data_IF_508389688994
#
_entry.id   IF_508389688994
#
_cell.length_a   1.000
_cell.length_b   1.000
_cell.length_c   1.000
_cell.angle_alpha   90.00
_cell.angle_beta   90.00
_cell.angle_gamma   90.00
#
_symmetry.space_group_name_H-M   'P 1'
#
loop_
_entity.id
_entity.type
_entity.pdbx_description
1 polymer ?
#
# COMPACT_ATOMS: atom_id res chain seq x y z
N UNK A 1 -4.97 -12.82 26.15
CA UNK A 1 -5.26 -14.27 25.60
C UNK A 1 -6.21 -14.38 24.94
N UNK A 2 -5.91 -14.62 23.79
CA UNK A 2 -6.72 -15.25 22.49
C UNK A 2 -7.07 -16.46 22.56
N UNK A 3 -8.56 -17.39 22.92
CA UNK A 3 -8.87 -18.66 22.90
C UNK A 3 -8.84 -19.27 22.06
N UNK A 4 -8.90 -18.35 20.57
CA UNK A 4 -8.81 -19.09 19.09
C UNK A 4 -7.36 -19.77 18.98
N UNK A 5 -6.28 -19.47 19.89
CA UNK A 5 -5.04 -20.10 19.93
C UNK A 5 -4.59 -21.50 20.63
N UNK A 6 -6.04 -22.11 21.05
CA UNK A 6 -6.19 -23.24 22.17
C UNK A 6 -6.87 -24.29 21.23
N UNK A 7 -7.01 -24.05 20.27
CA UNK A 7 -8.25 -24.70 19.20
C UNK A 7 -7.41 -25.91 18.89
N UNK A 8 -7.13 -27.20 18.99
CA UNK A 8 -6.64 -28.37 19.05
C UNK A 8 -6.94 -28.68 17.12
N UNK A 9 -5.78 -28.78 16.76
CA UNK A 9 -5.60 -28.04 14.99
C UNK A 9 -5.07 -26.72 14.46
N UNK A 10 -5.31 -25.83 15.08
CA UNK A 10 -4.73 -24.77 14.67
C UNK A 10 -3.11 -24.33 15.06
N UNK A 11 -2.62 -24.36 13.46
CA UNK A 11 -1.40 -23.51 13.39
C UNK A 11 -1.57 -22.10 13.14
N UNK A 12 -1.25 -20.98 13.95
CA UNK A 12 -1.25 -19.50 13.83
C UNK A 12 -0.07 -19.22 12.37
N UNK A 13 0.90 -20.21 12.27
CA UNK A 13 1.00 -19.90 10.75
C UNK A 13 0.97 -20.54 9.50
N UNK A 14 0.25 -21.20 9.62
CA UNK A 14 -0.67 -22.04 8.40
C UNK A 14 -1.52 -21.72 8.00
N UNK A 15 -2.96 -21.47 9.92
CA UNK A 15 -4.13 -21.17 9.29
C UNK A 15 -4.56 -19.37 9.82
N UNK A 16 -3.53 -18.98 9.84
CA UNK A 16 -3.52 -17.45 10.06
C UNK A 16 -3.25 -16.84 8.51
N UNK A 17 -4.36 -16.47 7.66
CA UNK A 17 -3.96 -15.49 6.42
C UNK A 17 -3.46 -14.20 7.08
N UNK A 18 -2.30 -14.42 6.45
CA UNK A 18 -1.71 -12.56 6.38
C UNK A 18 -2.90 -11.31 6.54
N UNK A 19 -2.73 -11.00 7.44
CA UNK A 19 -4.26 -9.74 7.27
C UNK A 19 -3.74 -8.48 6.46
N UNK A 20 -3.74 -8.39 5.47
CA UNK A 20 -3.31 -7.79 4.28
C UNK A 20 -3.95 -6.32 4.76
N UNK A 21 -4.90 -6.33 5.18
CA UNK A 21 -5.73 -4.77 5.65
C UNK A 21 -4.89 -4.31 6.64
N UNK A 22 -4.75 -4.36 8.09
CA UNK A 22 -4.03 -3.82 9.21
C UNK A 22 -3.12 -4.15 8.38
N UNK A 23 -2.04 -5.05 8.40
CA UNK A 23 -0.68 -5.41 8.23
C UNK A 23 0.05 -4.41 7.47
N UNK A 24 -0.34 -4.70 6.11
CA UNK A 24 0.03 -4.25 4.72
C UNK A 24 -0.42 -2.54 4.90
N UNK A 25 -2.03 -2.68 4.32
CA UNK A 25 -2.59 -1.67 4.03
C UNK A 25 -2.28 -0.42 5.25
N UNK A 26 -3.02 -0.86 6.23
CA UNK A 26 -3.20 0.35 7.32
C UNK A 26 -1.98 0.51 8.31
N UNK A 27 -1.35 -0.75 8.25
CA UNK A 27 0.44 -0.79 8.51
C UNK A 27 1.09 0.40 8.11
N UNK A 28 2.31 -0.34 6.77
CA UNK A 28 3.15 -0.15 6.33
C UNK A 28 2.62 0.97 5.69
N UNK A 29 1.77 0.87 4.50
CA UNK A 29 1.23 1.60 3.52
C UNK A 29 0.83 2.91 3.65
N UNK A 30 0.07 2.89 5.11
CA UNK A 30 -0.50 4.19 5.62
C UNK A 30 0.51 5.18 6.09
N UNK A 31 1.43 4.79 6.85
CA UNK A 31 2.54 5.23 7.65
C UNK A 31 3.40 6.24 6.50
N UNK A 32 3.93 4.93 5.52
CA UNK A 32 4.92 5.06 3.76
C UNK A 32 4.11 6.74 3.44
N UNK A 33 3.08 6.33 3.09
CA UNK A 33 2.49 7.71 2.59
C UNK A 33 1.65 8.85 3.67
N UNK A 34 1.89 8.78 4.67
CA UNK A 34 2.14 9.69 5.44
C UNK A 34 3.21 10.51 5.54
N UNK A 35 4.47 9.56 5.78
CA UNK A 35 5.59 10.27 5.83
C UNK A 35 6.15 10.98 4.38
N UNK A 36 5.55 9.92 3.41
CA UNK A 36 5.76 10.54 2.07
C UNK A 36 5.29 12.25 1.81
N UNK A 37 4.15 12.19 2.18
CA UNK A 37 3.19 13.67 2.12
C UNK A 37 3.88 14.83 3.03
N UNK A 38 3.96 14.52 4.30
CA UNK A 38 4.06 15.19 5.27
C UNK A 38 6.10 16.07 5.26
N UNK A 39 6.89 15.45 4.12
CA UNK A 39 8.05 15.79 4.03
C UNK A 39 7.75 17.03 2.84
N UNK A 40 6.75 17.18 1.90
CA UNK A 40 6.46 17.62 1.09
C UNK A 40 6.09 19.32 1.33
N UNK A 41 6.97 20.12 0.96
CA UNK A 41 6.57 21.41 0.79
C UNK A 41 4.97 21.85 -0.07
N UNK A 42 4.12 23.18 0.10
CA UNK A 42 2.96 23.28 -0.49
C UNK A 42 3.63 22.87 -2.00
N UNK A 43 4.38 23.35 -2.61
CA UNK A 43 4.36 22.86 -4.00
C UNK A 43 4.88 21.65 -4.50
N UNK A 44 5.69 20.93 -3.80
CA UNK A 44 5.48 19.49 -3.50
C UNK A 44 3.63 18.56 -3.99
N UNK A 45 3.44 18.94 -2.30
CA UNK A 45 2.03 18.48 -2.30
C UNK A 45 1.10 19.07 -3.39
N UNK A 46 1.17 20.18 -4.16
CA UNK A 46 0.16 20.98 -5.72
C UNK A 46 0.56 19.64 -6.67
N UNK A 47 1.88 19.35 -6.41
CA UNK A 47 2.98 18.25 -7.86
C UNK A 47 2.45 16.80 -7.40
N UNK A 48 2.34 16.53 -6.53
CA UNK A 48 1.97 14.95 -5.94
C UNK A 48 0.56 15.03 -6.37
N UNK A 49 -0.66 15.57 -5.77
CA UNK A 49 -2.15 16.10 -6.41
C UNK A 49 -1.99 15.97 -8.07
N UNK A 50 -1.24 16.64 -8.77
CA UNK A 50 -1.36 16.84 -9.94
C UNK A 50 -1.13 15.52 -10.90
N UNK A 51 0.12 14.74 -10.21
CA UNK A 51 0.34 13.47 -10.71
C UNK A 51 -0.49 12.31 -10.23
N UNK A 52 -1.13 12.80 -9.47
CA UNK A 52 -2.41 11.57 -8.93
C UNK A 52 -3.50 11.97 -9.72
N UNK A 53 -4.02 13.15 -9.87
CA UNK A 53 -4.90 13.42 -10.57
C UNK A 53 -4.92 13.01 -12.19
N UNK A 54 -3.93 13.13 -12.56
CA UNK A 54 -3.33 13.11 -14.09
C UNK A 54 -2.73 11.51 -14.51
N UNK A 55 -2.59 10.50 -12.96
CA UNK A 55 -2.56 9.46 -13.99
C UNK A 55 -3.86 8.40 -14.74
N UNK A 56 -3.05 7.68 -15.38
CA UNK A 56 -4.25 6.84 -16.38
C UNK A 56 -4.20 5.30 -15.30
N UNK A 57 -5.86 5.74 -15.33
CA UNK A 57 -6.15 4.25 -14.25
C UNK A 57 -6.93 3.60 -15.13
N UNK A 58 -6.33 3.44 -16.29
CA UNK A 58 -6.82 2.07 -17.68
C UNK A 58 -6.08 0.49 -16.63
N UNK A 59 -7.08 -0.26 -16.74
CA UNK A 59 -6.68 -1.36 -15.69
C UNK A 59 -6.32 -1.99 -14.46
N UNK A 60 -6.75 -0.49 -13.66
CA UNK A 60 -6.77 -0.22 -11.99
C UNK A 60 -7.84 -0.72 -11.49
N UNK A 61 -8.82 -0.68 -12.03
CA UNK A 61 -10.63 -0.76 -12.22
C UNK A 61 -10.71 0.10 -11.06
N UNK A 62 -10.28 1.38 -11.62
CA UNK A 62 -11.11 2.65 -10.54
C UNK A 62 -11.35 3.57 -11.24
N UNK A 63 -12.55 4.52 -10.96
CA UNK A 63 -12.09 5.75 -11.39
C UNK A 63 -11.13 6.51 -11.21
N UNK A 64 -10.99 7.68 -12.00
CA UNK A 64 -9.90 8.84 -11.82
C UNK A 64 -9.66 9.09 -10.10
N UNK A 65 -8.18 9.18 -9.72
CA UNK A 65 -7.99 9.22 -8.38
C UNK A 65 -8.11 10.76 -7.78
N UNK A 66 -8.43 10.74 -6.90
CA UNK A 66 -8.96 12.53 -5.90
C UNK A 66 -7.71 12.58 -5.43
N UNK A 67 -6.85 12.83 -6.48
CA UNK A 67 -5.33 13.53 -5.85
C UNK A 67 -5.72 14.35 -4.70
N UNK A 68 -6.63 15.40 -4.86
CA UNK A 68 -6.92 16.16 -3.78
C UNK A 68 -6.88 15.67 -2.22
N UNK A 69 -7.73 14.62 -2.11
CA UNK A 69 -8.35 13.67 -1.21
C UNK A 69 -7.12 12.81 -0.47
N UNK A 70 -6.40 12.35 -1.34
CA UNK A 70 -5.51 11.22 -1.54
C UNK A 70 -4.32 12.18 -0.49
N UNK A 71 -4.03 13.14 -0.86
CA UNK A 71 -2.49 14.11 -0.32
C UNK A 71 -3.57 15.04 1.13
N UNK A 72 -4.26 15.47 1.01
CA UNK A 72 -5.24 16.19 1.93
C UNK A 72 -5.21 15.65 3.15
N UNK A 73 -6.48 14.79 3.22
CA UNK A 73 -6.72 13.42 3.77
C UNK A 73 -5.64 12.42 4.28
N UNK A 74 -4.00 12.62 4.07
CA UNK A 74 -3.42 11.56 4.35
C UNK A 74 -3.85 10.96 5.45
N UNK A 75 -3.97 11.48 6.73
CA UNK A 75 -4.02 10.68 7.76
C UNK A 75 -5.34 10.13 8.19
N UNK A 76 -6.20 10.27 7.05
CA UNK A 76 -7.77 9.35 7.66
C UNK A 76 -8.42 8.20 6.61
N UNK A 77 -7.83 8.11 5.51
CA UNK A 77 -7.63 7.26 4.48
C UNK A 77 -8.40 5.82 4.97
N UNK A 78 -8.85 5.24 4.07
CA UNK A 78 -9.18 3.44 4.28
C UNK A 78 -8.49 2.67 3.20
N UNK A 79 -8.11 1.16 3.88
CA UNK A 79 -7.43 0.56 3.27
C UNK A 79 -7.93 0.59 1.50
N UNK A 80 -9.04 0.57 0.78
CA UNK A 80 -9.29 0.84 -0.69
C UNK A 80 -8.77 1.97 -1.12
N UNK A 81 -8.51 3.11 -0.24
CA UNK A 81 -7.12 4.36 -0.78
C UNK A 81 -6.24 4.10 -0.70
N UNK A 82 -5.41 3.52 0.33
CA UNK A 82 -3.81 2.55 0.54
C UNK A 82 -3.73 1.44 -0.54
N UNK A 83 -4.60 0.49 -1.00
CA UNK A 83 -4.35 0.01 -1.99
C UNK A 83 -4.03 0.52 -3.38
N UNK A 84 -5.30 1.46 -3.68
CA UNK A 84 -4.93 2.64 -4.94
C UNK A 84 -3.66 3.00 -4.35
N UNK A 85 -2.94 3.59 -3.93
CA UNK A 85 -1.64 4.23 -3.16
C UNK A 85 -0.93 2.68 -3.76
N UNK A 86 -0.83 1.74 -3.09
CA UNK A 86 0.14 1.20 -3.01
C UNK A 86 0.46 0.50 -4.59
N UNK A 87 -0.56 0.57 -5.39
CA UNK A 87 -0.66 0.35 -6.88
C UNK A 87 0.56 1.68 -7.67
N UNK A 88 0.19 3.03 -7.37
CA UNK A 88 0.14 3.71 -8.02
C UNK A 88 1.62 4.88 -7.58
N UNK A 89 2.08 4.16 -6.48
CA UNK A 89 3.14 4.88 -5.46
C UNK A 89 4.60 5.22 -6.25
N UNK A 90 5.08 4.53 -6.72
CA UNK A 90 6.57 4.23 -7.31
C UNK A 90 5.99 5.58 -8.72
N UNK A 91 5.49 5.28 -9.46
CA UNK A 91 4.62 6.51 -10.42
C UNK A 91 4.78 7.99 -10.01
N UNK A 92 4.27 8.20 -9.08
CA UNK A 92 3.57 9.61 -8.55
C UNK A 92 4.77 9.95 -7.62
N UNK A 93 5.32 9.02 -6.89
CA UNK A 93 6.93 9.67 -5.67
C UNK A 93 8.00 9.82 -6.03
N UNK A 94 7.99 9.57 -7.33
CA UNK A 94 9.19 9.70 -8.08
C UNK A 94 10.11 11.25 -8.09
N UNK A 95 11.02 11.12 -7.64
CA UNK A 95 12.10 12.67 -7.48
C UNK A 95 11.00 13.18 -6.67
N UNK A 96 10.34 13.26 -5.61
CA UNK A 96 9.55 14.03 -4.56
C UNK A 96 9.91 13.49 -3.10
N UNK A 97 10.82 12.46 -3.50
CA UNK A 97 11.16 11.70 -1.53
C UNK A 97 12.20 11.20 -1.93
N UNK A 98 13.52 11.07 -0.76
CA UNK A 98 14.82 10.71 -1.12
C UNK A 98 14.59 9.55 -1.93
N UNK A 99 16.07 9.12 -2.46
CA UNK A 99 15.76 7.96 -3.36
C UNK A 99 15.95 6.86 -2.26
N UNK A 100 16.11 6.82 -1.12
CA UNK A 100 17.00 5.65 -0.33
C UNK A 100 15.02 5.20 -0.03
N UNK A 101 14.05 6.11 0.19
CA UNK A 101 12.46 6.01 0.15
C UNK A 101 12.00 5.25 -0.66
N UNK A 102 12.67 5.88 -1.90
CA UNK A 102 12.06 5.75 -3.15
C UNK A 102 11.86 4.47 -3.66
N UNK A 103 13.29 3.55 -3.42
CA UNK A 103 13.58 2.49 -3.52
C UNK A 103 13.17 1.64 -2.25
N UNK A 104 12.95 1.60 -1.27
CA UNK A 104 11.50 0.94 -0.38
C UNK A 104 10.53 0.88 -1.19
N UNK A 105 9.50 1.97 -1.72
CA UNK A 105 8.60 1.97 -2.20
C UNK A 105 8.70 0.71 -3.41
N UNK A 106 9.55 0.58 -4.03
CA UNK A 106 9.47 0.35 -5.48
C UNK A 106 9.69 -1.46 -4.92
N UNK A 107 10.37 -1.60 -3.23
CA UNK A 107 10.19 -3.13 -3.27
C UNK A 107 9.00 -3.73 -2.71
N UNK A 108 8.41 -2.57 -1.93
CA UNK A 108 7.23 -2.89 -1.16
C UNK A 108 6.05 -2.63 -2.83
N UNK A 109 6.13 -2.77 -3.49
CA UNK A 109 5.28 -2.38 -4.56
C UNK A 109 6.00 -3.98 -5.68
N UNK A 110 7.09 -4.85 -5.66
CA UNK A 110 7.47 -5.88 -5.99
C UNK A 110 6.72 -6.73 -5.15
N UNK A 111 6.79 -6.44 -3.41
CA UNK A 111 5.80 -7.50 -2.67
C UNK A 111 4.91 -7.51 -2.76
N UNK A 112 4.08 -6.45 -2.96
CA UNK A 112 2.69 -6.68 -3.41
C UNK A 112 1.90 -7.20 -4.24
N UNK A 113 1.76 -7.82 -5.16
CA UNK A 113 1.77 -9.04 -5.87
C UNK A 113 1.56 -10.28 -5.52
N UNK A 114 2.79 -10.42 -4.42
CA UNK A 114 3.04 -11.96 -4.25
C UNK A 114 2.18 -12.08 -2.57
N UNK A 115 1.60 -10.98 -2.06
CA UNK A 115 0.88 -10.62 -0.99
C UNK A 115 -0.82 -10.81 -1.04
N UNK A 116 -0.69 -10.35 -2.48
CA UNK A 116 -2.34 -10.45 -2.35
C UNK A 116 -2.57 -11.68 -3.37
N UNK A 117 -2.06 -12.54 -3.56
CA UNK A 117 -2.04 -13.98 -4.62
C UNK A 117 -2.74 -14.89 -3.30
N UNK A 118 -3.76 -15.19 -3.63
CA UNK A 118 -4.54 -16.32 -2.69
C UNK A 118 -3.67 -17.56 -2.34
N UNK A 119 -3.16 -18.08 -3.30
CA UNK A 119 -2.16 -19.77 -3.48
C UNK A 119 -0.96 -19.32 -3.74
N UNK A 120 -0.05 -20.13 -3.40
CA UNK A 120 1.09 -20.82 -3.69
C UNK A 120 1.09 -21.70 -5.03
N UNK A 121 1.13 -21.34 -5.95
CA UNK A 121 1.22 -22.34 -7.44
C UNK A 121 2.52 -22.94 -6.89
N UNK A 122 2.29 -24.42 -6.70
CA UNK A 122 3.42 -25.26 -6.28
C UNK A 122 4.40 -25.48 -5.14
N UNK A 123 2.79 -25.84 -4.35
CA UNK A 123 3.30 -25.81 -2.77
C UNK A 123 4.07 -26.94 -2.43
N UNK A 124 3.59 -27.90 -3.02
CA UNK A 124 4.34 -29.29 -3.42
C UNK A 124 6.53 -29.28 -3.52
N UNK A 125 6.65 -28.29 -3.54
CA UNK A 125 8.35 -27.85 -4.28
C UNK A 125 8.93 -27.43 -2.98
N UNK A 126 8.15 -26.95 -2.14
CA UNK A 126 8.78 -26.25 -1.31
C UNK A 126 8.94 -26.86 0.41
#
# INVERSE_FOLDING_TARGET
FNPCLDIPDFDANQDSPVEILHVVLLGVVKYWWRDAVSRQNSKGKEELKTRLSSIDTAGLGTSRLRGHTLVQYAGSLVGRDFRLILQVGPSVLHGLILETHYKGWLALCRLAPLLFQPSIEHMDIY
#
